data_IF_193871786779
#
_entry.id   IF_193871786779
#
_cell.length_a   1.000
_cell.length_b   1.000
_cell.length_c   1.000
_cell.angle_alpha   90.00
_cell.angle_beta   90.00
_cell.angle_gamma   90.00
#
_symmetry.space_group_name_H-M   'P 1'
#
loop_
_entity.id
_entity.type
_entity.pdbx_description
1 polymer ?
#
# COMPACT_ATOMS: atom_id res chain seq x y z
N UNK A 1 28.46 31.28 -17.57
CA UNK A 1 27.62 31.07 -16.35
C UNK A 1 27.60 30.80 -14.98
N UNK A 2 29.08 30.14 -14.67
CA UNK A 2 29.54 30.10 -13.48
C UNK A 2 29.70 30.77 -11.97
N UNK A 3 30.42 32.05 -12.68
CA UNK A 3 30.71 33.14 -11.81
C UNK A 3 29.44 34.25 -11.19
N UNK A 4 28.29 33.92 -11.41
CA UNK A 4 26.88 34.76 -11.14
C UNK A 4 26.43 33.80 -9.96
N UNK A 5 26.68 32.38 -9.72
CA UNK A 5 26.23 31.36 -8.35
C UNK A 5 27.21 31.46 -7.46
N UNK A 6 28.19 32.16 -7.34
CA UNK A 6 29.44 32.22 -6.62
C UNK A 6 29.06 33.31 -5.19
N UNK A 7 28.69 34.24 -6.12
CA UNK A 7 28.08 35.68 -5.07
C UNK A 7 26.82 35.76 -4.41
N UNK A 8 26.14 34.77 -4.84
CA UNK A 8 24.71 34.42 -3.99
C UNK A 8 25.21 33.55 -2.77
N UNK A 9 26.11 32.49 -2.25
CA UNK A 9 26.16 31.73 -1.52
C UNK A 9 26.90 32.88 -0.25
N UNK A 10 27.73 33.51 -0.69
CA UNK A 10 28.30 34.85 -0.12
C UNK A 10 27.29 35.99 1.17
N UNK A 11 26.41 36.20 0.76
CA UNK A 11 25.08 36.75 1.32
C UNK A 11 24.29 35.96 1.98
N UNK A 12 24.24 34.51 1.90
CA UNK A 12 23.44 34.04 2.84
C UNK A 12 24.15 33.35 3.79
N UNK A 13 25.27 33.44 4.21
CA UNK A 13 26.26 32.99 5.04
C UNK A 13 26.67 34.22 6.08
N UNK A 14 25.88 35.71 6.03
CA UNK A 14 26.53 36.77 6.54
C UNK A 14 24.81 36.64 7.59
N UNK A 15 23.97 36.13 7.91
CA UNK A 15 23.01 36.08 8.14
C UNK A 15 23.26 35.77 9.35
N UNK A 16 24.04 34.55 9.91
CA UNK A 16 24.29 34.10 11.14
C UNK A 16 25.57 34.79 12.06
N UNK A 17 24.98 36.41 12.57
CA UNK A 17 25.57 36.41 13.59
C UNK A 17 24.55 36.49 14.65
N UNK A 18 25.40 35.85 15.67
CA UNK A 18 25.01 36.01 16.88
C UNK A 18 24.85 37.14 17.60
N UNK A 19 23.91 37.55 17.96
CA UNK A 19 23.69 38.48 18.78
C UNK A 19 23.92 38.13 20.38
N UNK A 20 24.94 38.74 20.47
CA UNK A 20 25.15 38.41 22.08
C UNK A 20 24.14 39.34 23.25
N UNK A 21 23.83 38.30 24.50
CA UNK A 21 22.53 39.34 25.54
C UNK A 21 23.59 40.68 26.13
N UNK A 22 23.33 41.51 25.75
CA UNK A 22 23.54 42.71 26.87
C UNK A 22 22.45 42.56 28.23
N UNK A 23 22.97 43.57 29.10
CA UNK A 23 22.27 42.82 30.37
C UNK A 23 20.97 43.67 31.01
N UNK A 24 19.99 43.08 31.29
CA UNK A 24 18.89 43.33 31.77
C UNK A 24 19.01 44.89 33.07
N UNK A 25 17.90 45.83 32.79
CA UNK A 25 18.16 47.15 33.44
C UNK A 25 16.68 46.89 34.77
N UNK A 26 16.97 47.01 35.57
CA UNK A 26 16.09 47.04 36.84
C UNK A 26 14.62 47.87 36.66
N UNK A 27 13.93 47.63 36.98
CA UNK A 27 12.70 47.99 37.88
C UNK A 27 11.43 47.46 37.60
N UNK A 28 10.17 47.60 38.66
CA UNK A 28 10.54 47.40 40.13
C UNK A 28 9.70 46.69 40.46
N UNK A 29 9.65 45.89 41.87
CA UNK A 29 8.93 45.39 42.42
C UNK A 29 7.65 45.60 42.99
N UNK A 30 6.81 44.97 42.19
CA UNK A 30 5.00 44.69 42.57
C UNK A 30 4.52 43.49 43.42
N UNK A 31 4.09 43.80 44.89
CA UNK A 31 4.08 42.63 46.02
C UNK A 31 3.23 41.41 45.70
N UNK A 32 3.24 40.65 45.96
CA UNK A 32 2.72 39.37 46.27
C UNK A 32 2.36 39.37 47.48
N UNK A 33 0.98 39.75 48.11
CA UNK A 33 0.60 39.40 49.33
C UNK A 33 0.43 37.96 49.97
N UNK A 34 1.35 37.68 51.02
CA UNK A 34 1.44 36.31 51.82
C UNK A 34 0.04 36.10 52.35
N UNK A 35 -0.71 34.98 51.86
CA UNK A 35 -1.92 34.70 52.30
C UNK A 35 -1.53 33.65 53.01
N UNK A 36 -1.62 33.60 54.43
CA UNK A 36 -1.18 32.69 55.66
C UNK A 36 -1.56 30.88 55.38
N UNK A 37 -0.82 30.07 55.20
CA UNK A 37 -0.98 28.79 55.51
C UNK A 37 -1.36 28.44 56.62
N UNK A 38 -2.46 28.00 57.48
CA UNK A 38 -2.70 27.87 58.45
C UNK A 38 -2.44 26.41 58.48
N UNK A 39 -1.70 25.96 59.23
CA UNK A 39 -1.14 24.74 59.76
C UNK A 39 -2.22 24.29 60.76
N UNK A 40 -3.34 23.45 60.35
CA UNK A 40 -3.84 22.12 61.49
C UNK A 40 -3.15 20.80 61.58
N UNK A 41 -2.50 20.70 62.72
CA UNK A 41 -2.26 19.45 62.80
C UNK A 41 -3.46 18.58 63.31
N UNK A 42 -3.58 17.52 62.59
CA UNK A 42 -4.66 16.40 62.95
C UNK A 42 -3.88 14.98 62.91
N UNK A 43 -3.19 14.76 64.03
CA UNK A 43 -2.54 13.20 63.62
C UNK A 43 -3.39 11.58 62.66
N UNK A 44 -2.37 10.82 62.48
CA UNK A 44 -3.06 9.80 61.49
C UNK A 44 -4.06 8.58 61.70
N UNK A 45 -4.89 8.72 61.32
CA UNK A 45 -5.81 8.02 60.94
C UNK A 45 -5.98 6.70 60.53
N UNK A 46 -4.97 5.71 60.23
CA UNK A 46 -4.89 4.46 59.70
C UNK A 46 -6.03 4.52 58.26
N UNK A 47 -6.09 4.28 57.23
CA UNK A 47 -6.78 4.21 56.18
C UNK A 47 -5.69 3.38 55.08
N UNK A 48 -6.24 2.36 55.35
CA UNK A 48 -5.79 1.02 54.09
C UNK A 48 -5.28 1.65 52.84
N UNK A 49 -3.97 0.72 52.79
CA UNK A 49 -3.28 1.01 51.40
C UNK A 49 -3.93 0.22 50.53
N UNK A 50 -4.20 1.90 49.26
CA UNK A 50 -5.01 1.31 48.47
C UNK A 50 -3.79 0.98 47.26
N UNK A 51 -3.35 -0.12 46.81
CA UNK A 51 -2.31 -0.68 46.05
C UNK A 51 -2.63 -0.18 44.74
N UNK A 52 -1.37 -0.06 44.74
CA UNK A 52 -0.92 0.68 43.08
C UNK A 52 -1.65 0.60 41.72
N UNK A 53 -2.69 1.10 41.49
CA UNK A 53 -3.29 1.10 40.01
C UNK A 53 -2.41 0.23 38.78
N UNK A 54 -2.70 -0.60 38.27
CA UNK A 54 -2.22 -0.80 37.25
C UNK A 54 -1.75 -0.14 36.52
N UNK A 55 -0.24 0.26 36.14
CA UNK A 55 -0.12 0.84 34.99
C UNK A 55 -0.60 0.17 34.16
N UNK A 56 -1.47 0.96 33.01
CA UNK A 56 -1.83 0.63 32.14
C UNK A 56 -0.76 0.71 30.77
N UNK A 57 -1.07 -0.62 30.46
CA UNK A 57 0.09 -1.08 28.88
C UNK A 57 0.78 0.51 28.51
N UNK A 58 -0.32 0.82 28.15
CA UNK A 58 -0.28 2.38 27.47
C UNK A 58 -0.28 3.22 27.53
N UNK A 59 0.52 3.49 28.91
CA UNK A 59 1.45 4.47 29.14
C UNK A 59 2.61 3.90 29.70
N UNK A 60 3.11 3.00 29.79
CA UNK A 60 4.67 2.25 29.43
C UNK A 60 4.46 2.60 27.83
N UNK A 61 3.50 2.06 26.90
CA UNK A 61 4.10 2.41 25.68
C UNK A 61 4.39 3.68 25.52
N UNK A 62 3.68 5.24 25.88
CA UNK A 62 3.92 6.71 25.34
C UNK A 62 5.02 6.56 26.19
N UNK A 63 5.33 6.26 27.84
CA UNK A 63 6.70 6.45 28.08
C UNK A 63 8.05 6.03 27.18
N UNK A 64 7.39 5.03 26.65
CA UNK A 64 8.59 4.10 25.77
C UNK A 64 8.71 4.88 24.79
N UNK A 65 8.02 5.29 24.09
CA UNK A 65 7.83 6.29 22.69
C UNK A 65 8.20 7.88 22.77
N UNK A 66 8.29 8.20 24.08
CA UNK A 66 8.54 9.88 24.19
C UNK A 66 10.50 9.19 25.04
N UNK A 67 10.52 8.84 25.65
CA UNK A 67 12.08 8.66 26.39
C UNK A 67 13.16 7.77 25.83
N UNK A 68 12.59 6.72 25.01
CA UNK A 68 13.53 5.61 24.33
C UNK A 68 14.21 5.82 23.03
N UNK A 69 15.80 6.41 22.78
CA UNK A 69 16.22 6.25 22.09
C UNK A 69 15.99 4.92 20.46
N UNK A 70 15.35 4.27 21.04
CA UNK A 70 15.31 3.04 20.09
C UNK A 70 13.61 2.91 19.44
N UNK A 71 13.13 3.83 19.99
CA UNK A 71 11.75 3.92 19.80
C UNK A 71 10.96 3.85 18.30
N UNK A 72 12.02 3.92 17.54
CA UNK A 72 12.19 4.09 16.12
C UNK A 72 12.46 2.54 15.55
N UNK A 73 13.04 2.02 16.07
CA UNK A 73 13.85 0.47 15.99
C UNK A 73 12.56 -0.55 14.88
N UNK A 74 11.47 -0.75 15.54
CA UNK A 74 11.11 -1.46 15.32
C UNK A 74 10.17 -1.15 13.35
N UNK A 75 10.02 -0.17 13.48
CA UNK A 75 9.55 1.00 12.49
C UNK A 75 11.07 0.23 11.19
N UNK A 76 12.42 0.99 11.65
CA UNK A 76 13.07 0.46 10.78
C UNK A 76 13.47 -0.66 10.34
N UNK A 77 13.28 -1.47 11.18
CA UNK A 77 12.65 -2.85 11.08
C UNK A 77 11.80 -3.17 9.72
N UNK A 78 10.41 -3.01 9.81
CA UNK A 78 9.40 -2.90 8.73
C UNK A 78 9.45 -2.60 7.85
N UNK A 79 10.20 -1.23 7.66
CA UNK A 79 11.11 -0.33 6.16
C UNK A 79 12.03 -0.67 5.36
N UNK A 80 12.85 -1.30 6.30
CA UNK A 80 13.96 -2.72 6.28
C UNK A 80 13.49 -4.12 4.89
N UNK A 81 12.20 -4.40 6.01
CA UNK A 81 11.51 -5.88 5.36
C UNK A 81 10.69 -5.57 4.05
N UNK A 82 9.93 -4.40 3.85
CA UNK A 82 9.46 -3.75 2.47
C UNK A 82 10.51 -3.27 1.56
N UNK A 83 11.60 -2.86 1.87
CA UNK A 83 12.48 -2.55 0.66
C UNK A 83 13.34 -3.46 0.17
N UNK A 84 14.14 -4.71 1.29
CA UNK A 84 14.39 -5.70 1.37
C UNK A 84 13.65 -6.31 0.01
N UNK A 85 12.12 -6.82 0.07
CA UNK A 85 11.65 -7.65 -0.62
C UNK A 85 11.29 -6.82 -2.24
N UNK A 86 11.32 -5.72 -1.97
CA UNK A 86 11.21 -4.92 -3.60
C UNK A 86 12.37 -4.75 -3.93
N UNK A 87 13.45 -5.07 -3.36
CA UNK A 87 14.94 -5.15 -4.29
C UNK A 87 15.25 -6.54 -4.78
N UNK A 88 14.27 -7.07 -3.53
CA UNK A 88 14.67 -8.38 -3.90
C UNK A 88 14.27 -9.01 -5.20
N UNK A 89 12.13 -9.17 -5.08
CA UNK A 89 11.63 -9.44 -6.37
C UNK A 89 11.72 -8.52 -7.45
N UNK A 90 11.94 -7.20 -7.30
CA UNK A 90 11.31 -6.72 -8.60
C UNK A 90 12.44 -5.72 -9.23
N UNK A 91 13.61 -5.46 -8.63
CA UNK A 91 14.59 -4.57 -8.62
C UNK A 91 16.15 -5.55 -9.69
N UNK A 92 16.36 -6.06 -9.15
CA UNK A 92 17.22 -7.19 -9.68
C UNK A 92 17.11 -7.74 -10.19
N UNK A 93 17.57 -8.18 -11.42
CA UNK A 93 17.44 -8.61 -12.62
C UNK A 93 17.31 -10.28 -12.78
N UNK A 94 15.74 -10.84 -13.34
CA UNK A 94 15.91 -12.14 -13.49
C UNK A 94 17.44 -12.94 -13.86
N UNK A 95 18.34 -12.44 -14.28
CA UNK A 95 19.37 -13.40 -15.23
C UNK A 95 20.52 -12.79 -14.18
N UNK A 96 20.60 -11.71 -13.36
CA UNK A 96 21.42 -12.16 -12.26
C UNK A 96 21.31 -13.42 -11.19
N UNK A 97 21.69 -14.42 -10.79
CA UNK A 97 21.99 -15.26 -10.16
C UNK A 97 21.04 -15.30 -8.51
N UNK A 98 20.48 -16.55 -8.27
CA UNK A 98 19.73 -15.83 -6.91
C UNK A 98 20.64 -15.51 -5.39
N UNK A 99 21.59 -16.06 -5.36
CA UNK A 99 22.91 -15.47 -4.45
C UNK A 99 23.26 -14.50 -4.74
N UNK A 100 23.72 -13.47 -5.60
CA UNK A 100 23.84 -12.33 -6.15
C UNK A 100 22.58 -11.46 -5.58
N UNK A 101 21.85 -11.81 -6.06
CA UNK A 101 20.34 -11.21 -5.93
C UNK A 101 19.92 -11.19 -4.28
N UNK A 102 20.43 -11.97 -3.69
CA UNK A 102 19.88 -11.80 -2.03
C UNK A 102 20.81 -11.38 -1.60
N UNK A 103 22.23 -11.12 -1.80
CA UNK A 103 23.15 -10.28 -1.25
C UNK A 103 23.07 -8.43 -1.39
N UNK A 104 23.29 -8.43 -2.80
CA UNK A 104 22.60 -6.96 -3.48
C UNK A 104 21.56 -6.29 -2.52
N UNK A 105 20.31 -7.18 -2.20
CA UNK A 105 19.44 -6.88 -1.64
C UNK A 105 19.47 -6.53 -0.23
N UNK A 106 20.05 -7.19 0.70
CA UNK A 106 20.67 -7.43 1.58
C UNK A 106 21.62 -5.97 1.89
N UNK A 107 22.67 -5.88 1.09
CA UNK A 107 23.34 -5.07 1.28
C UNK A 107 23.08 -3.38 1.53
N UNK A 108 21.91 -3.27 0.32
CA UNK A 108 21.42 -1.84 -0.01
C UNK A 108 20.27 -1.85 0.94
N UNK A 109 19.83 -2.43 1.44
CA UNK A 109 17.88 -2.36 2.41
C UNK A 109 19.14 -2.27 3.57
N UNK A 110 20.23 -3.44 4.13
CA UNK A 110 21.02 -2.97 5.45
C UNK A 110 21.30 -1.69 5.24
N UNK A 111 22.66 -1.33 4.69
CA UNK A 111 23.19 -0.02 4.49
C UNK A 111 21.84 1.12 5.03
N UNK A 112 20.89 1.19 3.94
CA UNK A 112 19.71 2.05 4.47
C UNK A 112 19.09 2.12 5.91
N UNK A 113 18.94 0.58 6.23
CA UNK A 113 18.38 0.24 7.61
C UNK A 113 19.26 1.18 8.55
N UNK A 114 20.94 0.61 8.86
CA UNK A 114 21.74 1.15 9.71
C UNK A 114 22.29 2.38 9.89
N UNK A 115 22.17 3.16 8.14
CA UNK A 115 21.73 4.79 8.74
C UNK A 115 20.61 5.35 8.98
N UNK A 116 19.73 4.98 8.72
CA UNK A 116 18.35 5.35 9.64
C UNK A 116 18.76 5.24 10.84
N UNK A 117 18.81 3.99 11.41
CA UNK A 117 18.85 3.54 12.76
C UNK A 117 20.13 4.82 13.16
N UNK A 118 21.37 4.77 12.44
CA UNK A 118 22.05 5.49 13.70
C UNK A 118 21.50 7.09 13.62
N UNK A 119 21.29 7.55 12.88
CA UNK A 119 20.56 8.80 12.93
C UNK A 119 19.16 8.88 13.80
N UNK A 120 18.34 8.40 14.12
CA UNK A 120 17.60 8.01 14.98
C UNK A 120 17.64 8.13 16.08
N UNK A 121 19.02 7.62 16.65
CA UNK A 121 19.89 7.30 17.92
C UNK A 121 20.50 9.08 18.57
N UNK A 122 20.54 9.75 17.32
CA UNK A 122 21.33 10.99 18.05
C UNK A 122 20.05 11.63 18.09
N UNK A 123 19.23 11.63 16.96
CA UNK A 123 18.76 12.95 16.69
C UNK A 123 16.90 12.51 16.99
N UNK A 124 16.33 13.43 18.16
CA UNK A 124 14.71 13.39 18.48
C UNK A 124 14.14 13.23 16.97
N UNK A 125 14.63 15.19 16.20
CA UNK A 125 13.57 14.85 14.75
C UNK A 125 13.91 13.86 13.77
N UNK A 126 14.53 13.31 13.75
CA UNK A 126 14.41 11.96 13.03
C UNK A 126 14.17 10.71 13.23
N UNK A 127 14.34 10.60 14.80
CA UNK A 127 12.95 10.08 15.48
C UNK A 127 11.18 10.19 15.11
N UNK A 128 11.42 11.03 15.25
CA UNK A 128 9.69 11.51 14.89
C UNK A 128 9.79 11.62 13.96
N UNK A 129 10.26 11.78 12.58
CA UNK A 129 9.85 11.66 11.41
C UNK A 129 9.71 10.41 10.79
N UNK A 130 10.96 9.43 11.45
CA UNK A 130 10.79 7.94 11.04
C UNK A 130 9.15 7.39 11.45
N UNK A 131 9.08 7.81 13.03
CA UNK A 131 7.66 7.17 13.43
C UNK A 131 6.45 8.30 12.56
N UNK A 132 6.66 9.59 11.81
CA UNK A 132 5.66 9.93 11.00
C UNK A 132 5.46 9.30 9.72
N UNK A 133 6.14 8.59 9.39
CA UNK A 133 6.39 7.39 8.09
C UNK A 133 5.39 6.51 8.47
N UNK A 134 5.20 5.85 9.74
CA UNK A 134 3.98 4.91 9.66
C UNK A 134 2.95 5.13 9.36
N UNK A 135 2.01 6.46 9.97
CA UNK A 135 1.05 6.44 9.29
C UNK A 135 0.84 6.86 8.19
N UNK A 136 1.97 7.35 7.67
CA UNK A 136 2.08 7.70 6.16
C UNK A 136 2.05 6.62 5.17
N UNK A 137 2.41 5.39 5.33
CA UNK A 137 2.31 3.95 5.02
C UNK A 137 1.02 3.68 4.33
N UNK A 138 0.35 3.78 5.69
CA UNK A 138 -1.52 3.46 5.72
C UNK A 138 -2.17 4.88 4.09
N UNK A 139 -1.72 6.24 4.25
CA UNK A 139 -2.53 7.28 3.61
C UNK A 139 -1.69 6.67 1.93
N UNK A 140 -2.81 7.61 1.42
CA UNK A 140 -2.49 7.50 -0.12
C UNK A 140 -0.63 7.43 -0.79
N UNK A 141 -0.09 8.08 -0.16
CA UNK A 141 1.02 7.90 -0.42
C UNK A 141 2.24 6.86 -0.56
N UNK A 142 1.40 5.92 0.54
CA UNK A 142 2.70 4.72 0.97
C UNK A 142 1.40 3.69 -0.17
N UNK A 143 0.51 3.77 0.16
CA UNK A 143 -0.28 2.62 -1.04
C UNK A 143 0.03 2.48 -2.88
N UNK A 144 1.03 3.70 -3.24
CA UNK A 144 1.14 4.26 -4.15
C UNK A 144 2.58 2.53 -4.53
N UNK A 145 3.11 2.92 -3.40
CA UNK A 145 4.31 1.74 -3.17
C UNK A 145 3.83 0.60 -3.04
N UNK A 146 2.70 0.19 -2.63
CA UNK A 146 1.99 -1.14 -1.87
C UNK A 146 1.33 -1.28 -3.33
N UNK A 147 1.04 -0.68 -4.19
CA UNK A 147 0.09 -0.95 -5.59
C UNK A 147 1.07 -1.35 -7.00
N UNK A 148 2.12 -0.29 -6.43
CA UNK A 148 3.45 -0.99 -7.59
C UNK A 148 4.12 -2.75 -7.20
N UNK A 149 3.79 -2.99 -6.02
CA UNK A 149 4.57 -4.18 -5.44
C UNK A 149 3.71 -5.24 -6.18
N UNK A 150 2.01 -4.97 -5.89
CA UNK A 150 1.06 -5.99 -5.94
C UNK A 150 1.17 -6.24 -7.37
N UNK A 151 1.15 -5.16 -8.15
CA UNK A 151 1.11 -5.08 -10.16
C UNK A 151 2.42 -5.93 -10.09
N UNK A 152 3.73 -6.01 -9.79
CA UNK A 152 4.78 -6.69 -9.99
C UNK A 152 4.54 -8.20 -9.77
N UNK A 153 4.06 -8.40 -8.52
CA UNK A 153 3.79 -9.92 -8.22
C UNK A 153 2.75 -10.43 -9.30
N UNK A 154 1.50 -9.67 -9.92
CA UNK A 154 0.67 -10.17 -10.62
C UNK A 154 1.42 -10.26 -11.91
N UNK A 155 2.51 -9.31 -12.73
CA UNK A 155 3.19 -9.46 -13.97
C UNK A 155 4.08 -10.75 -13.51
N UNK A 156 4.71 -11.23 -12.77
CA UNK A 156 5.63 -12.51 -12.96
C UNK A 156 5.45 -14.07 -12.33
N UNK A 157 3.49 -13.71 -11.75
CA UNK A 157 2.96 -14.45 -11.27
C UNK A 157 1.89 -14.95 -12.47
N UNK A 158 0.64 -14.72 -12.14
CA UNK A 158 -1.04 -14.86 -13.02
C UNK A 158 -0.58 -14.36 -14.29
N UNK A 159 -0.35 -13.38 -14.55
CA UNK A 159 0.23 -12.65 -16.21
C UNK A 159 1.19 -13.73 -16.44
N UNK A 160 2.14 -13.38 -16.39
CA UNK A 160 2.68 -14.80 -17.26
C UNK A 160 2.54 -16.14 -17.59
N UNK A 161 1.74 -16.67 -16.21
CA UNK A 161 0.86 -17.85 -16.14
C UNK A 161 0.18 -17.94 -17.40
N UNK A 162 -1.24 -16.90 -17.70
CA UNK A 162 -2.07 -16.31 -18.70
C UNK A 162 -1.08 -16.74 -19.77
N UNK A 163 -0.24 -16.32 -20.67
CA UNK A 163 0.74 -15.81 -21.16
C UNK A 163 1.16 -17.38 -21.67
N UNK A 164 1.65 -18.15 -20.75
CA UNK A 164 2.21 -19.70 -21.09
C UNK A 164 0.90 -20.74 -20.90
N UNK A 165 -0.35 -20.23 -20.58
CA UNK A 165 -1.11 -20.89 -21.11
C UNK A 165 -1.92 -20.56 -22.39
N UNK A 166 -1.53 -19.51 -22.89
CA UNK A 166 -2.25 -18.79 -24.20
C UNK A 166 -1.22 -19.60 -25.22
N UNK A 167 0.29 -19.62 -25.18
CA UNK A 167 1.42 -20.15 -25.60
C UNK A 167 0.84 -21.73 -26.09
N UNK A 168 0.64 -22.46 -24.72
CA UNK A 168 0.12 -23.51 -24.35
C UNK A 168 -1.04 -24.41 -25.80
N UNK A 169 -2.03 -23.73 -25.27
CA UNK A 169 -3.32 -23.75 -26.09
C UNK A 169 -3.52 -23.50 -27.78
N UNK A 170 -2.04 -22.64 -28.12
CA UNK A 170 -2.15 -22.63 -29.68
C UNK A 170 -1.28 -23.21 -30.01
N UNK A 171 -0.23 -23.55 -29.18
CA UNK A 171 0.91 -24.98 -29.87
C UNK A 171 0.18 -26.09 -29.98
N UNK A 172 -0.90 -26.34 -28.93
CA UNK A 172 -1.82 -27.89 -29.14
C UNK A 172 -2.76 -27.41 -30.17
N UNK A 173 -3.43 -26.49 -30.83
CA UNK A 173 -4.28 -25.96 -31.86
C UNK A 173 -3.78 -26.36 -32.85
N UNK A 174 -2.12 -25.92 -32.75
CA UNK A 174 -1.62 -26.13 -34.52
C UNK A 174 -1.77 -27.44 -34.72
N UNK A 175 -1.19 -28.38 -33.59
CA UNK A 175 -0.60 -29.96 -34.14
C UNK A 175 -2.25 -30.59 -34.26
N UNK A 176 -3.05 -29.91 -33.86
CA UNK A 176 -4.68 -30.44 -34.11
C UNK A 176 -5.40 -30.04 -35.71
N UNK A 177 -4.89 -28.93 -35.64
CA UNK A 177 -4.58 -28.24 -37.28
C UNK A 177 -4.09 -29.67 -38.22
N UNK A 178 -2.52 -29.49 -38.04
CA UNK A 178 -1.97 -30.35 -39.37
C UNK A 178 -2.57 -31.64 -39.18
N UNK A 179 -2.49 -32.22 -37.83
CA UNK A 179 -3.21 -33.93 -37.92
C UNK A 179 -4.65 -34.01 -38.67
N UNK A 180 -5.17 -32.79 -38.68
CA UNK A 180 -6.77 -32.91 -39.54
C UNK A 180 -6.37 -32.86 -40.78
N UNK A 181 -5.71 -31.81 -41.19
CA UNK A 181 -4.54 -31.54 -42.94
C UNK A 181 -4.57 -33.11 -43.34
N UNK A 182 -3.80 -33.73 -42.52
CA UNK A 182 -3.00 -35.54 -43.23
C UNK A 182 -4.24 -36.28 -43.18
N UNK A 183 -5.44 -35.91 -42.70
CA UNK A 183 -6.85 -37.18 -42.94
C UNK A 183 -7.12 -37.04 -44.69
N UNK A 184 -7.28 -38.35 -44.69
CA UNK A 184 -7.39 -38.55 -46.40
C UNK A 184 -9.47 -37.99 -46.94
N UNK A 185 -9.84 -37.87 -45.87
CA UNK A 185 -11.36 -37.26 -46.12
C UNK A 185 -11.63 -35.93 -45.79
N UNK A 186 -10.60 -35.00 -45.38
CA UNK A 186 -11.33 -33.94 -45.42
C UNK A 186 -10.99 -32.67 -46.57
N UNK A 187 -12.41 -32.16 -47.16
CA UNK A 187 -12.00 -31.15 -48.20
C UNK A 187 -11.25 -29.98 -48.35
N UNK A 188 -10.34 -30.12 -49.23
CA UNK A 188 -9.50 -29.56 -48.70
C UNK A 188 -9.98 -27.91 -49.12
N UNK A 189 -10.30 -27.42 -47.86
CA UNK A 189 -10.16 -25.58 -48.22
C UNK A 189 -8.63 -25.69 -47.85
N UNK A 190 -8.65 -24.59 -48.89
CA UNK A 190 -7.70 -24.31 -49.18
C UNK A 190 -7.36 -22.98 -48.17
N UNK A 191 -6.82 -23.65 -46.75
CA UNK A 191 -6.75 -22.42 -45.89
C UNK A 191 -5.42 -21.90 -46.36
N UNK A 192 -4.74 -20.98 -46.12
CA UNK A 192 -3.69 -20.47 -46.10
C UNK A 192 -2.62 -21.09 -45.14
N UNK A 193 -1.81 -21.05 -45.28
CA UNK A 193 0.00 -21.44 -44.14
C UNK A 193 -0.81 -21.22 -42.79
N UNK A 194 -1.13 -22.14 -42.13
CA UNK A 194 -1.87 -22.12 -40.57
C UNK A 194 -0.50 -22.07 -39.76
N UNK A 195 0.91 -22.40 -39.77
CA UNK A 195 1.88 -21.76 -39.32
C UNK A 195 2.19 -20.60 -39.39
N UNK A 196 2.01 -19.77 -40.75
CA UNK A 196 1.81 -17.99 -41.02
C UNK A 196 0.96 -17.73 -39.77
N UNK A 197 -0.54 -17.91 -39.63
CA UNK A 197 -1.49 -17.46 -38.95
C UNK A 197 -0.88 -17.84 -37.20
N UNK A 198 -0.22 -18.93 -37.22
CA UNK A 198 -0.67 -19.04 -35.88
C UNK A 198 1.41 -17.76 -35.52
N UNK A 199 2.10 -18.35 -36.02
CA UNK A 199 3.23 -17.23 -35.96
C UNK A 199 3.00 -16.02 -35.63
N UNK A 200 1.60 -14.97 -36.28
CA UNK A 200 1.43 -14.11 -36.65
C UNK A 200 0.93 -13.89 -34.94
N UNK A 201 -0.22 -14.35 -34.55
CA UNK A 201 -0.81 -14.54 -33.78
C UNK A 201 0.00 -14.34 -32.22
N UNK A 202 1.07 -15.91 -32.04
CA UNK A 202 1.92 -16.17 -30.77
C UNK A 202 2.72 -14.61 -30.76
N UNK A 203 3.50 -14.04 -32.18
CA UNK A 203 4.50 -13.43 -32.08
C UNK A 203 3.45 -11.78 -31.36
N UNK A 204 2.17 -11.58 -32.19
CA UNK A 204 1.49 -10.56 -31.69
C UNK A 204 1.29 -10.55 -30.29
N UNK A 205 1.07 -11.67 -29.49
CA UNK A 205 0.72 -12.05 -28.24
C UNK A 205 2.11 -11.76 -27.41
N UNK A 206 3.14 -12.14 -27.51
CA UNK A 206 4.46 -12.16 -26.66
C UNK A 206 5.08 -10.98 -26.92
N UNK A 207 5.09 -10.44 -28.11
CA UNK A 207 5.04 -8.60 -27.85
C UNK A 207 4.56 -7.68 -27.31
N UNK A 208 3.73 -8.31 -27.17
CA UNK A 208 2.48 -7.35 -25.88
C UNK A 208 3.06 -7.78 -24.62
N UNK A 209 3.26 -8.74 -24.27
CA UNK A 209 3.29 -9.01 -22.67
C UNK A 209 4.73 -8.38 -22.38
N UNK A 210 5.57 -8.52 -23.42
CA UNK A 210 7.22 -8.50 -23.38
C UNK A 210 7.35 -6.72 -22.85
N UNK A 211 6.59 -6.59 -23.92
CA UNK A 211 6.74 -4.68 -23.50
C UNK A 211 5.48 -4.44 -22.16
N UNK A 212 4.23 -5.16 -21.75
CA UNK A 212 3.77 -4.71 -20.99
C UNK A 212 4.99 -5.11 -19.33
N UNK A 213 5.94 -5.77 -19.55
CA UNK A 213 6.98 -6.63 -18.76
C UNK A 213 7.70 -5.51 -18.24
N UNK A 214 7.99 -5.10 -19.88
CA UNK A 214 9.38 -3.91 -19.84
C UNK A 214 9.11 -2.91 -19.26
N UNK A 215 8.05 -2.14 -20.07
CA UNK A 215 7.05 -0.82 -19.32
C UNK A 215 7.42 -0.94 -17.54
N UNK A 216 6.40 -2.36 -17.16
CA UNK A 216 5.86 -1.94 -15.53
C UNK A 216 7.55 -2.33 -15.15
N UNK A 217 8.43 -2.59 -15.36
CA UNK A 217 9.97 -2.90 -14.68
C UNK A 217 10.37 -1.87 -14.96
N UNK A 218 10.47 -0.65 -15.49
CA UNK A 218 10.62 0.45 -16.06
C UNK A 218 9.99 1.84 -14.72
N UNK A 219 8.57 1.74 -15.27
CA UNK A 219 7.75 2.77 -14.94
C UNK A 219 7.15 2.43 -13.07
N UNK A 220 7.24 0.93 -12.94
CA UNK A 220 6.83 0.61 -11.61
C UNK A 220 8.00 0.62 -10.27
N UNK A 221 9.38 0.68 -10.83
CA UNK A 221 10.75 1.46 -10.48
C UNK A 221 10.70 2.59 -9.85
N UNK A 222 10.27 3.66 -10.94
CA UNK A 222 10.08 5.20 -10.84
C UNK A 222 8.80 5.13 -9.61
N UNK A 223 7.79 4.32 -9.34
CA UNK A 223 6.75 4.94 -8.91
C UNK A 223 7.00 4.36 -7.34
N UNK A 224 7.72 3.13 -7.25
CA UNK A 224 8.12 2.43 -5.98
C UNK A 224 8.86 3.43 -5.13
N UNK A 225 10.00 3.59 -5.98
CA UNK A 225 10.96 4.82 -5.25
C UNK A 225 10.70 5.92 -5.00
N UNK A 226 10.14 6.39 -6.09
CA UNK A 226 9.34 7.99 -5.87
C UNK A 226 8.66 8.15 -4.59
N UNK A 227 7.62 7.21 -4.54
CA UNK A 227 6.66 7.20 -3.62
C UNK A 227 7.32 7.18 -2.14
N UNK A 228 8.39 6.07 -1.84
CA UNK A 228 9.23 6.04 -0.87
C UNK A 228 9.63 7.58 -0.80
N UNK A 229 10.05 8.14 -1.66
CA UNK A 229 10.90 9.45 -1.26
C UNK A 229 9.75 10.10 -1.24
N UNK A 230 8.87 10.53 -1.58
CA UNK A 230 7.98 11.61 -1.28
C UNK A 230 7.65 11.16 -0.22
N UNK A 231 6.81 10.00 0.65
CA UNK A 231 6.97 9.90 2.08
C UNK A 231 7.17 10.19 3.29
N UNK A 232 9.10 10.45 2.79
CA UNK A 232 10.03 10.83 3.65
C UNK A 232 9.72 12.68 3.70
N UNK A 233 9.99 13.34 2.60
CA UNK A 233 9.28 14.24 2.22
C UNK A 233 7.90 14.94 3.15
N UNK A 234 7.04 14.06 2.47
CA UNK A 234 5.84 14.60 3.52
C UNK A 234 5.98 14.44 4.89
N UNK A 235 6.76 13.34 4.89
CA UNK A 235 6.86 13.34 6.99
C UNK A 235 8.18 14.88 7.68
N UNK A 236 8.54 14.90 6.07
CA UNK A 236 9.18 16.50 7.10
C UNK A 236 8.73 17.47 6.75
N UNK A 237 7.80 17.56 5.77
CA UNK A 237 6.66 18.91 5.14
C UNK A 237 6.06 18.83 6.56
N UNK A 238 5.33 17.81 7.12
CA UNK A 238 4.69 17.75 8.09
C UNK A 238 5.17 18.34 9.20
N UNK A 239 6.03 17.71 9.47
CA UNK A 239 6.87 18.14 11.09
C UNK A 239 7.10 19.71 10.70
N UNK A 240 7.76 20.05 9.47
CA UNK A 240 8.07 21.36 9.68
C UNK A 240 6.64 22.52 9.88
N UNK A 241 5.44 21.46 9.37
CA UNK A 241 4.14 22.51 9.15
C UNK A 241 3.92 22.37 10.69
N UNK A 242 3.88 21.67 11.45
CA UNK A 242 3.37 21.03 12.89
C UNK A 242 4.60 22.62 13.63
N UNK A 243 5.75 23.26 13.42
CA UNK A 243 6.34 24.14 13.96
C UNK A 243 6.22 25.21 13.67
N UNK A 244 5.63 25.54 12.51
CA UNK A 244 5.70 26.58 11.51
C UNK A 244 4.73 27.29 11.73
N UNK A 245 3.82 26.87 11.76
CA UNK A 245 2.20 26.84 11.44
C UNK A 245 1.01 27.01 12.86
N UNK A 246 0.69 27.82 13.42
CA UNK A 246 -0.13 27.99 14.97
C UNK A 246 -1.42 27.30 14.79
N UNK A 247 -2.02 27.08 13.34
CA UNK A 247 -3.07 26.68 12.72
C UNK A 247 -3.56 25.55 12.11
N UNK A 248 -1.93 25.15 11.75
CA UNK A 248 -1.45 23.74 11.25
C UNK A 248 -2.26 22.64 12.26
N UNK A 249 -2.87 21.62 11.73
CA UNK A 249 -3.65 20.64 12.91
C UNK A 249 -4.37 20.69 13.98
N UNK A 250 -4.63 22.21 14.55
CA UNK A 250 -4.70 22.54 15.72
C UNK A 250 -6.77 22.37 15.45
N UNK A 251 -7.16 21.64 15.15
CA UNK A 251 -8.66 21.25 15.30
C UNK A 251 -8.97 20.21 16.10
N UNK A 252 -7.75 19.39 16.49
CA UNK A 252 -8.07 17.94 17.44
C UNK A 252 -7.76 18.63 19.07
N UNK A 253 -8.73 18.62 19.73
CA UNK A 253 -8.80 18.45 21.41
C UNK A 253 -8.60 16.92 21.46
N UNK A 254 -7.08 17.30 22.37
CA UNK A 254 -6.75 15.89 23.07
C UNK A 254 -6.78 15.48 24.55
N UNK A 255 -6.88 14.55 24.71
CA UNK A 255 -7.46 13.95 26.25
C UNK A 255 -6.30 14.78 27.64
N UNK A 256 -5.32 15.16 26.97
CA UNK A 256 -4.32 16.24 27.89
C UNK A 256 -4.66 16.95 28.06
N UNK A 257 -5.28 17.66 27.00
CA UNK A 257 -6.48 19.55 26.93
C UNK A 257 -7.59 19.40 28.02
N UNK A 258 -7.73 18.33 27.75
CA UNK A 258 -9.10 17.71 28.91
C UNK A 258 -8.85 17.86 30.23
N UNK A 259 -7.68 16.71 30.17
CA UNK A 259 -6.72 16.73 32.02
C UNK A 259 -6.60 18.01 32.23
N UNK A 260 -5.71 18.80 31.69
CA UNK A 260 -5.85 20.32 32.19
C UNK A 260 -6.81 21.17 32.57
N UNK A 261 -8.06 21.18 31.72
CA UNK A 261 -9.13 21.37 32.01
C UNK A 261 -9.83 20.94 33.27
N UNK A 262 -9.55 19.75 33.82
CA UNK A 262 -10.66 18.82 34.75
C UNK A 262 -9.66 19.20 36.10
N UNK A 263 -7.97 19.57 36.23
CA UNK A 263 -7.50 19.62 37.15
C UNK A 263 -7.37 21.03 37.43
N UNK A 264 -7.26 22.05 36.84
CA UNK A 264 -6.22 23.39 36.72
C UNK A 264 -7.44 24.44 35.49
N UNK A 265 -8.68 24.04 35.68
CA UNK A 265 -9.24 24.93 34.45
C UNK A 265 -9.59 26.40 34.80
N UNK A 266 -9.59 26.49 36.35
CA UNK A 266 -10.39 28.09 37.13
C UNK A 266 -8.49 29.19 36.60
N UNK A 267 -7.28 28.25 36.66
CA UNK A 267 -5.83 28.51 36.95
C UNK A 267 -5.47 29.23 35.62
N UNK A 268 -6.59 28.58 34.37
CA UNK A 268 -6.13 29.90 33.20
C UNK A 268 -6.99 30.58 32.71
N UNK A 269 -6.34 32.09 32.55
CA UNK A 269 -7.33 33.13 31.99
C UNK A 269 -8.15 32.91 30.50
N UNK A 270 -7.52 32.19 29.88
CA UNK A 270 -7.54 31.94 28.60
C UNK A 270 -8.39 31.02 28.45
N UNK A 271 -8.41 29.81 29.17
CA UNK A 271 -9.41 28.17 28.65
C UNK A 271 -10.79 28.77 28.66
N UNK A 272 -11.34 29.42 27.98
CA UNK A 272 -12.89 29.35 28.15
C UNK A 272 -13.90 28.30 27.92
N UNK A 273 -14.80 27.63 28.50
CA UNK A 273 -16.05 26.37 28.51
C UNK A 273 -16.15 26.41 26.97
N UNK A 274 -15.48 25.72 26.09
CA UNK A 274 -15.91 25.30 24.92
C UNK A 274 -17.42 25.19 24.98
N UNK A 275 -18.28 26.34 23.82
CA UNK A 275 -19.63 25.77 24.10
C UNK A 275 -19.96 23.98 23.07
N UNK A 276 -21.24 24.23 23.68
CA UNK A 276 -21.26 22.40 22.78
C UNK A 276 -21.54 22.55 21.60
N UNK A 277 -21.88 23.66 20.90
CA UNK A 277 -22.45 23.53 19.38
C UNK A 277 -20.62 23.86 18.50
N UNK A 278 -19.39 24.41 19.49
CA UNK A 278 -18.14 24.79 19.36
C UNK A 278 -17.50 23.48 19.07
N UNK A 279 -17.83 22.67 20.20
CA UNK A 279 -17.29 21.08 20.38
C UNK A 279 -17.68 20.04 19.07
N UNK A 280 -18.81 20.95 18.41
CA UNK A 280 -19.71 19.71 17.38
C UNK A 280 -19.27 20.46 16.27
N UNK A 281 -18.97 21.71 16.29
CA UNK A 281 -18.46 22.29 14.60
C UNK A 281 -16.91 22.18 14.18
N UNK A 282 -16.42 22.69 15.28
CA UNK A 282 -15.02 23.45 15.34
C UNK A 282 -13.60 22.01 15.74
N UNK A 283 -14.10 21.75 16.68
CA UNK A 283 -13.34 20.63 17.71
C UNK A 283 -13.50 19.38 17.40
N UNK A 284 -12.49 18.31 17.06
CA UNK A 284 -12.36 16.95 16.85
C UNK A 284 -11.91 16.10 17.83
N UNK A 285 -12.56 15.13 18.08
CA UNK A 285 -11.78 14.00 19.43
C UNK A 285 -10.71 13.43 18.08
N UNK A 286 -9.29 12.93 18.38
CA UNK A 286 -8.24 12.45 17.51
C UNK A 286 -8.99 10.74 18.07
N UNK A 287 -9.61 10.62 19.31
CA UNK A 287 -9.77 8.68 19.36
C UNK A 287 -11.57 8.41 18.70
N UNK A 288 -11.72 9.28 18.29
CA UNK A 288 -13.23 9.17 17.81
C UNK A 288 -13.31 8.17 16.70
N UNK A 289 -14.27 7.22 16.73
CA UNK A 289 -14.10 6.37 15.48
C UNK A 289 -15.27 6.67 14.34
N UNK A 290 -15.93 7.97 14.35
CA UNK A 290 -16.39 8.51 13.43
C UNK A 290 -15.64 8.94 12.55
N UNK A 291 -16.02 8.81 11.19
CA UNK A 291 -15.31 9.89 10.08
C UNK A 291 -16.42 10.99 9.92
N UNK A 292 -15.52 12.03 9.47
CA UNK A 292 -16.56 13.45 9.07
C UNK A 292 -16.83 13.19 7.63
N UNK A 293 -17.77 14.17 6.91
CA UNK A 293 -18.08 13.65 5.28
C UNK A 293 -16.45 14.23 5.01
N UNK A 294 -15.94 15.62 5.26
CA UNK A 294 -14.96 16.09 4.63
C UNK A 294 -13.67 14.91 4.73
N UNK A 295 -13.56 14.22 5.64
CA UNK A 295 -12.56 13.08 5.81
C UNK A 295 -13.03 11.66 4.52
N UNK A 296 -14.20 11.38 4.82
CA UNK A 296 -14.87 10.35 3.60
C UNK A 296 -14.37 10.89 2.48
N UNK A 297 -14.54 11.94 2.17
CA UNK A 297 -14.52 12.24 0.91
C UNK A 297 -13.47 12.56 0.17
N UNK A 298 -12.08 13.16 0.79
CA UNK A 298 -10.79 12.81 0.89
C UNK A 298 -10.24 11.34 0.91
N UNK A 299 -10.73 10.89 1.38
CA UNK A 299 -10.59 8.98 1.58
C UNK A 299 -10.75 8.83 0.51
N UNK A 300 -11.85 8.42 0.24
CA UNK A 300 -12.64 8.29 -0.41
C UNK A 300 -12.03 8.36 -2.39
N UNK A 301 -11.96 9.48 -2.81
CA UNK A 301 -11.16 10.01 -3.40
C UNK A 301 -9.95 9.18 -3.59
N UNK A 302 -8.96 9.36 -2.79
CA UNK A 302 -7.86 8.37 -2.52
C UNK A 302 -7.20 6.67 -2.96
N UNK A 303 -9.11 6.77 -2.10
CA UNK A 303 -9.07 5.54 -2.24
C UNK A 303 -10.17 4.19 -3.72
N UNK A 304 -10.18 5.22 -4.69
CA UNK A 304 -10.55 4.87 -6.27
C UNK A 304 -9.93 4.05 -6.60
N UNK A 305 -8.38 4.74 -6.85
CA UNK A 305 -7.20 4.02 -8.08
C UNK A 305 -7.05 2.94 -7.47
N UNK A 306 -7.26 2.84 -6.06
CA UNK A 306 -7.09 1.42 -5.03
C UNK A 306 -7.82 0.56 -5.55
N UNK A 307 -9.22 0.49 -5.62
CA UNK A 307 -10.35 -0.13 -5.49
C UNK A 307 -10.06 -0.27 -7.29
N UNK A 308 -9.95 -0.09 -8.17
CA UNK A 308 -9.88 -0.28 -9.60
C UNK A 308 -8.65 -1.69 -9.36
N UNK A 309 -7.58 -0.56 -9.08
CA UNK A 309 -6.32 -1.93 -9.40
C UNK A 309 -6.82 -3.47 -8.26
N UNK A 310 -7.47 -3.10 -7.14
CA UNK A 310 -7.75 -4.77 -6.74
C UNK A 310 -8.42 -5.50 -7.47
N UNK A 311 -9.51 -4.65 -8.40
CA UNK A 311 -10.83 -4.95 -8.79
C UNK A 311 -9.94 -5.63 -10.05
N UNK A 312 -9.39 -5.23 -10.95
CA UNK A 312 -8.34 -5.64 -11.74
C UNK A 312 -7.67 -6.94 -11.60
N UNK A 313 -6.89 -6.87 -9.97
CA UNK A 313 -6.25 -8.16 -10.18
C UNK A 313 -6.99 -9.37 -9.96
N UNK A 314 -7.74 -9.13 -8.97
CA UNK A 314 -8.84 -10.02 -8.48
C UNK A 314 -9.11 -10.62 -10.02
N UNK A 315 -9.45 -9.91 -11.01
CA UNK A 315 -9.93 -10.42 -12.20
C UNK A 315 -9.23 -11.53 -12.95
N UNK A 316 -7.73 -10.67 -13.20
CA UNK A 316 -6.64 -11.11 -13.63
C UNK A 316 -6.55 -12.85 -13.17
N UNK A 317 -6.70 -12.62 -11.65
CA UNK A 317 -6.66 -13.88 -10.56
C UNK A 317 -7.35 -14.70 -11.25
N UNK A 318 -9.02 -14.53 -10.91
CA UNK A 318 -9.63 -15.41 -11.41
C UNK A 318 -9.74 -15.96 -12.91
N UNK A 319 -9.26 -15.12 -13.92
CA UNK A 319 -9.18 -14.86 -15.44
C UNK A 319 -8.17 -16.71 -15.73
N UNK A 320 -7.48 -15.86 -14.23
CA UNK A 320 -6.18 -17.12 -14.83
C UNK A 320 -6.06 -18.37 -14.15
N UNK A 321 -7.23 -18.25 -13.08
CA UNK A 321 -7.76 -19.87 -12.42
C UNK A 321 -8.95 -20.58 -13.54
N UNK A 322 -9.46 -19.33 -14.00
CA UNK A 322 -11.09 -20.44 -14.76
C UNK A 322 -10.02 -20.54 -16.63
N UNK A 323 -9.09 -20.03 -16.57
CA UNK A 323 -8.11 -20.65 -17.87
C UNK A 323 -7.56 -22.15 -17.79
N UNK A 324 -6.84 -21.95 -16.66
CA UNK A 324 -6.35 -23.53 -16.01
C UNK A 324 -7.17 -24.52 -15.88
N UNK A 325 -8.64 -24.48 -15.54
CA UNK A 325 -9.21 -25.17 -15.74
C UNK A 325 -10.00 -25.53 -16.61
N UNK A 326 -10.60 -24.45 -17.37
CA UNK A 326 -10.68 -24.97 -18.65
C UNK A 326 -9.90 -25.93 -19.24
N UNK A 327 -8.59 -25.16 -19.82
CA UNK A 327 -7.36 -26.39 -20.50
C UNK A 327 -7.41 -27.40 -19.71
N UNK A 328 -7.67 -27.52 -18.19
CA UNK A 328 -6.91 -28.96 -17.93
C UNK A 328 -8.55 -29.61 -17.94
N UNK A 329 -9.96 -29.77 -18.43
CA UNK A 329 -11.38 -30.09 -18.56
C UNK A 329 -10.68 -30.87 -19.74
N UNK A 330 -10.30 -29.98 -20.79
CA UNK A 330 -10.06 -30.90 -22.16
C UNK A 330 -8.96 -32.09 -21.90
N UNK A 331 -7.76 -31.92 -21.23
CA UNK A 331 -7.06 -32.69 -21.11
C UNK A 331 -7.85 -33.82 -20.55
N UNK A 332 -8.61 -33.86 -19.00
CA UNK A 332 -8.75 -34.98 -18.38
C UNK A 332 -10.56 -35.41 -19.15
N UNK A 333 -11.67 -35.53 -19.73
CA UNK A 333 -12.15 -35.30 -20.36
C UNK A 333 -11.81 -36.69 -21.43
N UNK A 334 -10.78 -37.13 -21.52
CA UNK A 334 -9.84 -37.73 -22.76
C UNK A 334 -9.96 -39.43 -21.91
N UNK A 335 -9.60 -39.06 -20.21
CA UNK A 335 -9.07 -40.18 -19.70
C UNK A 335 -9.68 -40.83 -19.14
N UNK A 336 -11.11 -40.34 -18.71
CA UNK A 336 -12.40 -40.91 -18.00
C UNK A 336 -13.74 -41.58 -19.18
N UNK A 337 -13.17 -42.72 -19.61
CA UNK A 337 -14.45 -44.12 -20.06
C UNK A 337 -15.38 -43.19 -20.73
N UNK A 338 -15.91 -44.00 -21.88
CA UNK A 338 -16.71 -44.36 -22.86
C UNK A 338 -17.91 -44.56 -21.64
N UNK A 339 -19.44 -43.92 -21.51
CA UNK A 339 -20.59 -44.08 -21.30
C UNK A 339 -20.85 -43.12 -19.80
N UNK A 340 -21.48 -42.01 -20.58
CA UNK A 340 -21.94 -41.31 -19.50
C UNK A 340 -22.48 -40.16 -19.89
N UNK A 341 -23.53 -40.06 -20.26
CA UNK A 341 -24.54 -38.81 -20.75
C UNK A 341 -23.94 -37.30 -20.70
N UNK A 342 -23.58 -36.66 -21.48
CA UNK A 342 -23.12 -35.13 -21.92
C UNK A 342 -24.44 -34.60 -21.02
N UNK A 343 -24.76 -33.91 -20.10
CA UNK A 343 -25.32 -32.89 -19.75
C UNK A 343 -25.32 -31.92 -20.45
N UNK A 344 -26.10 -31.10 -20.94
CA UNK A 344 -25.86 -29.89 -21.53
C UNK A 344 -25.66 -28.78 -20.98
N UNK A 345 -24.59 -27.54 -20.99
CA UNK A 345 -24.51 -26.54 -19.90
C UNK A 345 -26.12 -25.84 -20.27
N UNK A 346 -27.05 -25.53 -19.26
CA UNK A 346 -27.66 -24.87 -20.00
C UNK A 346 -27.01 -22.90 -19.22
N UNK A 347 -26.46 -22.39 -20.56
CA UNK A 347 -25.88 -21.42 -20.65
C UNK A 347 -26.87 -20.17 -20.71
N UNK A 348 -27.46 -19.69 -19.82
CA UNK A 348 -28.58 -18.29 -19.60
C UNK A 348 -27.88 -17.08 -20.35
N UNK A 349 -28.79 -16.43 -21.19
CA UNK A 349 -28.65 -15.64 -22.45
C UNK A 349 -27.93 -14.40 -21.58
N UNK A 350 -27.10 -13.63 -22.33
CA UNK A 350 -26.54 -12.56 -22.47
C UNK A 350 -25.44 -11.98 -23.14
N UNK A 351 -25.42 -11.17 -24.22
CA UNK A 351 -23.80 -10.45 -24.96
C UNK A 351 -24.55 -10.94 -26.16
N UNK A 352 -24.51 -12.08 -26.92
CA UNK A 352 -24.29 -12.51 -27.97
C UNK A 352 -25.25 -12.64 -28.85
N UNK A 353 -26.46 -12.31 -29.13
CA UNK A 353 -27.82 -11.61 -29.79
C UNK A 353 -27.63 -11.70 -31.05
N UNK A 354 -26.92 -10.66 -31.43
CA UNK A 354 -26.27 -10.15 -32.81
C UNK A 354 -25.32 -11.03 -33.22
N UNK A 355 -24.94 -11.93 -33.06
CA UNK A 355 -23.80 -12.55 -33.74
C UNK A 355 -24.50 -14.42 -34.50
N UNK A 356 -25.32 -14.83 -33.18
CA UNK A 356 -26.43 -15.83 -33.82
C UNK A 356 -26.37 -16.35 -35.07
N UNK A 357 -26.92 -15.25 -35.85
CA UNK A 357 -27.57 -16.43 -37.59
C UNK A 357 -26.46 -16.40 -38.34
N UNK A 358 -25.39 -15.50 -37.96
CA UNK A 358 -24.13 -15.83 -38.95
C UNK A 358 -23.30 -17.14 -38.70
N UNK A 359 -23.04 -17.09 -37.33
CA UNK A 359 -22.47 -18.44 -36.45
C UNK A 359 -23.64 -19.84 -36.50
N UNK A 360 -24.72 -19.83 -36.90
CA UNK A 360 -25.58 -20.99 -36.91
C UNK A 360 -25.42 -21.78 -38.12
N UNK A 361 -24.88 -21.49 -39.04
CA UNK A 361 -25.41 -22.14 -40.58
C UNK A 361 -23.52 -22.91 -40.54
N UNK A 362 -22.17 -21.86 -39.95
CA UNK A 362 -20.90 -22.17 -39.79
C UNK A 362 -20.99 -23.38 -38.60
N UNK A 363 -21.82 -23.36 -37.50
CA UNK A 363 -21.87 -24.29 -36.27
C UNK A 363 -22.69 -25.61 -36.56
N UNK A 364 -23.57 -25.28 -37.65
CA UNK A 364 -24.49 -26.37 -38.05
C UNK A 364 -23.64 -27.78 -38.50
N UNK A 365 -22.87 -26.49 -39.90
CA UNK A 365 -22.47 -27.45 -40.70
C UNK A 365 -20.62 -28.08 -40.01
N UNK A 366 -20.38 -27.45 -39.26
CA UNK A 366 -18.75 -28.26 -38.81
C UNK A 366 -19.59 -28.75 -37.78
N UNK A 367 -20.69 -28.83 -36.70
CA UNK A 367 -20.76 -29.98 -36.07
C UNK A 367 -21.43 -31.41 -36.67
N UNK A 368 -22.00 -31.49 -37.88
CA UNK A 368 -21.94 -32.49 -38.93
C UNK A 368 -20.83 -33.13 -39.32
N UNK A 369 -19.65 -32.01 -39.70
CA UNK A 369 -18.88 -32.60 -39.75
C UNK A 369 -17.44 -33.20 -38.97
N UNK A 370 -18.01 -32.83 -37.66
CA UNK A 370 -17.32 -33.23 -36.43
C UNK A 370 -17.96 -33.95 -35.90
N UNK A 371 -19.34 -34.98 -36.29
CA UNK A 371 -20.22 -35.71 -35.07
C UNK A 371 -19.82 -36.84 -36.23
N UNK A 372 -19.51 -36.95 -37.60
CA UNK A 372 -19.17 -38.26 -38.49
C UNK A 372 -17.51 -38.82 -38.26
N UNK A 373 -16.98 -37.75 -36.77
CA UNK A 373 -15.59 -38.20 -36.34
C UNK A 373 -15.69 -38.45 -34.91
N UNK A 374 -15.58 -39.96 -34.74
CA UNK A 374 -16.16 -39.94 -33.42
C UNK A 374 -14.64 -40.27 -32.55
N UNK A 375 -13.81 -40.05 -32.94
CA UNK A 375 -12.20 -40.02 -32.76
C UNK A 375 -12.03 -38.50 -32.31
N UNK A 376 -12.80 -37.55 -31.35
CA UNK A 376 -12.29 -36.61 -30.66
C UNK A 376 -11.23 -36.51 -29.34
N UNK A 377 -11.33 -37.92 -29.03
CA UNK A 377 -10.40 -38.59 -28.06
C UNK A 377 -8.52 -39.00 -28.74
N UNK A 378 -8.95 -39.62 -30.36
CA UNK A 378 -7.55 -39.27 -30.67
C UNK A 378 -6.94 -38.04 -31.09
N UNK A 379 -7.94 -37.19 -31.64
CA UNK A 379 -7.05 -35.83 -32.35
C UNK A 379 -6.71 -35.13 -30.73
N UNK A 380 -6.94 -35.15 -29.52
CA UNK A 380 -7.02 -34.38 -28.15
C UNK A 380 -5.87 -35.57 -27.61
N UNK A 381 -5.46 -36.79 -27.75
CA UNK A 381 -3.99 -37.70 -27.45
C UNK A 381 -3.19 -37.78 -28.30
N UNK A 382 -3.23 -37.28 -29.55
CA UNK A 382 -2.07 -36.83 -30.46
C UNK A 382 -1.37 -35.62 -30.34
N UNK A 383 -2.16 -34.48 -29.87
CA UNK A 383 -1.64 -33.30 -29.34
C UNK A 383 -2.20 -32.84 -28.18
N UNK A 384 -1.09 -33.19 -26.75
CA UNK A 384 -2.04 -32.96 -25.77
C UNK A 384 -1.84 -32.01 -24.99
N UNK A 385 -2.52 -31.18 -24.27
CA UNK A 385 -2.17 -29.92 -23.65
C UNK A 385 -1.84 -29.99 -22.31
N UNK A 386 -0.53 -29.08 -22.05
CA UNK A 386 -0.25 -29.36 -20.69
C UNK A 386 -0.16 -27.79 -19.55
N UNK A 387 -1.34 -27.93 -19.24
CA UNK A 387 -1.75 -26.18 -18.58
C UNK A 387 -0.67 -26.31 -17.51
N UNK A 388 -0.45 -25.27 -17.56
CA UNK A 388 0.47 -24.31 -16.55
C UNK A 388 -0.59 -24.01 -15.11
N UNK A 389 -0.44 -24.54 -14.01
CA UNK A 389 -1.05 -23.54 -12.68
C UNK A 389 -0.37 -22.60 -11.80
N UNK A 390 -0.56 -21.17 -11.60
CA UNK A 390 -0.40 -20.32 -11.01
C UNK A 390 0.18 -21.03 -9.63
N UNK A 391 1.46 -20.42 -9.29
CA UNK A 391 1.95 -21.10 -7.76
C UNK A 391 1.05 -20.42 -6.65
N UNK A 392 0.83 -21.22 -5.71
CA UNK A 392 -0.31 -21.23 -4.46
C UNK A 392 0.58 -19.97 -3.91
N UNK A 393 2.08 -20.06 -3.58
CA UNK A 393 2.83 -19.05 -3.01
C UNK A 393 2.01 -17.59 -3.40
N UNK A 394 2.93 -17.63 -4.78
CA UNK A 394 2.69 -15.91 -5.43
C UNK A 394 0.92 -15.81 -5.41
N UNK A 395 0.27 -16.33 -5.39
CA UNK A 395 -1.38 -16.43 -5.46
C UNK A 395 -1.57 -15.63 -3.64
N UNK A 396 -1.41 -16.54 -2.80
CA UNK A 396 -1.26 -15.96 -1.28
C UNK A 396 -0.48 -14.74 -0.86
N UNK A 397 0.48 -14.47 -1.37
CA UNK A 397 1.64 -13.08 -1.33
C UNK A 397 0.55 -12.39 -1.80
N UNK A 398 0.16 -12.21 -3.18
CA UNK A 398 -0.89 -11.12 -3.82
C UNK A 398 -2.05 -11.12 -3.00
N UNK A 399 -2.67 -11.96 -2.34
CA UNK A 399 -4.08 -11.71 -1.75
C UNK A 399 -3.82 -10.99 -0.54
N UNK A 400 -2.58 -11.55 0.27
CA UNK A 400 -1.94 -10.72 1.14
C UNK A 400 -2.00 -9.37 1.23
N UNK A 401 -1.26 -8.94 0.27
CA UNK A 401 -0.83 -7.42 -0.25
C UNK A 401 -2.34 -7.31 -0.61
N UNK A 402 -3.35 -7.37 -1.46
CA UNK A 402 -4.31 -6.87 -1.91
C UNK A 402 -5.03 -6.34 -0.50
N UNK A 403 -5.02 -7.44 0.65
CA UNK A 403 -5.53 -7.09 1.51
C UNK A 403 -5.32 -6.47 2.58
N UNK A 404 -3.81 -6.09 2.50
CA UNK A 404 -3.46 -4.63 3.13
C UNK A 404 -3.22 -3.36 2.56
N UNK A 405 -3.62 -3.72 1.28
CA UNK A 405 -4.08 -2.45 0.53
C UNK A 405 -5.83 -1.88 0.68
N UNK A 406 -6.18 -3.08 0.92
CA UNK A 406 -7.99 -2.65 1.24
C UNK A 406 -7.91 -1.86 2.63
N UNK A 407 -7.24 -2.69 3.70
CA UNK A 407 -7.12 -2.03 5.07
C UNK A 407 -6.36 -0.99 4.85
N UNK A 408 -5.53 -0.82 4.20
CA UNK A 408 -5.08 0.99 4.23
C UNK A 408 -5.98 1.50 3.67
N UNK A 409 -6.92 1.80 2.92
CA UNK A 409 -7.84 2.60 2.44
C UNK A 409 -8.88 2.70 3.58
N UNK A 410 -8.74 1.52 4.27
CA UNK A 410 -10.24 2.17 5.46
C UNK A 410 -9.50 2.61 6.76
N UNK A 411 -8.12 2.62 6.79
CA UNK A 411 -7.32 3.44 7.69
C UNK A 411 -6.71 4.32 7.50
N UNK A 412 -6.81 5.17 6.11
CA UNK A 412 -5.71 6.85 5.85
C UNK A 412 -6.78 7.36 7.10
N UNK A 413 -7.46 7.61 6.96
CA UNK A 413 -8.23 9.22 7.62
C UNK A 413 -7.76 8.87 9.10
N UNK A 414 -7.46 7.52 9.53
CA UNK A 414 -6.69 7.17 11.31
C UNK A 414 -5.64 7.63 11.11
N UNK A 415 -4.51 6.94 9.75
CA UNK A 415 -3.01 7.39 9.57
C UNK A 415 -3.11 9.12 9.75
N UNK A 416 -4.14 9.78 9.09
CA UNK A 416 -3.83 11.41 9.25
C UNK A 416 -3.88 11.66 10.64
N UNK A 417 -4.48 11.25 11.28
CA UNK A 417 -5.26 11.34 13.08
C UNK A 417 -3.76 11.26 13.83
N UNK A 418 -3.27 9.76 13.68
CA UNK A 418 -2.16 9.35 14.19
C UNK A 418 -1.08 10.18 14.20
N UNK A 419 -0.91 10.75 13.14
CA UNK A 419 0.36 12.21 12.50
C UNK A 419 0.49 12.70 13.62
N UNK A 420 -0.91 13.38 13.82
CA UNK A 420 -0.85 14.68 14.71
C UNK A 420 -0.56 14.20 16.25
N UNK A 421 -0.83 13.00 16.68
CA UNK A 421 -0.89 12.25 17.93
C UNK A 421 1.00 12.16 18.07
N UNK A 422 1.36 11.44 17.30
CA UNK A 422 3.24 11.14 17.09
C UNK A 422 3.70 12.80 17.39
N UNK A 423 3.23 13.91 16.34
CA UNK A 423 3.98 15.33 17.17
C UNK A 423 3.69 15.71 17.79
N UNK A 424 2.38 15.50 18.46
CA UNK A 424 1.88 15.86 20.38
C UNK A 424 2.89 15.32 21.16
N UNK A 425 3.55 13.82 21.05
CA UNK A 425 4.21 12.71 22.03
C UNK A 425 5.40 13.25 21.92
N UNK A 426 5.71 13.69 20.95
CA UNK A 426 7.33 13.83 20.71
C UNK A 426 7.26 15.15 21.50
N UNK A 427 7.03 16.29 20.84
CA UNK A 427 6.96 17.68 21.60
C UNK A 427 5.79 17.88 21.85
N UNK A 428 5.54 18.02 23.40
CA UNK A 428 4.64 18.46 24.12
C UNK A 428 4.40 19.77 24.79
N UNK A 429 5.84 20.14 24.32
CA UNK A 429 5.44 21.84 24.62
C UNK A 429 4.96 23.11 23.85
N UNK A 430 5.31 22.30 22.24
CA UNK A 430 4.27 23.06 21.47
C UNK A 430 2.78 22.93 21.51
N UNK A 431 2.35 21.38 21.73
CA UNK A 431 0.82 21.08 22.24
C UNK A 431 0.32 21.46 23.56
N UNK A 432 0.86 22.06 24.31
CA UNK A 432 0.61 23.03 25.63
C UNK A 432 0.89 24.20 25.70
N UNK A 433 0.71 25.00 24.45
CA UNK A 433 0.83 26.33 24.36
C UNK A 433 -0.44 26.56 24.15
N UNK A 434 -1.08 27.41 25.03
CA UNK A 434 -2.40 27.62 24.41
C UNK A 434 -2.49 28.53 23.87
N UNK A 435 -3.46 28.15 22.59
CA UNK A 435 -3.03 29.52 21.26
C UNK A 435 -3.62 30.75 21.81
N UNK A 436 -2.50 31.45 21.27
CA UNK A 436 -2.71 32.83 21.55
C UNK A 436 -4.07 32.53 20.01
N UNK A 437 -5.34 32.66 20.49
CA UNK A 437 -6.71 33.31 20.27
C UNK A 437 -6.55 34.58 20.67
N UNK A 438 -5.44 35.81 20.17
CA UNK A 438 -5.88 37.26 19.75
C UNK A 438 -6.93 36.96 18.95
N UNK A 439 -8.13 37.94 19.54
CA UNK A 439 -8.85 38.38 19.40
C UNK A 439 -9.37 39.29 17.72
#
# INVERSE_FOLDING_TARGET
MASKASKNIHSIIEGFEVKEAKPEEKKPKEKKRLVKQKTSKKNPKTSKSSAPKSKTCFHLLKHFLQTSRFSALPLILVQFSLLYLYLYYMVLESEINNSLRQKWSLIISGSIAFISGTLSLFSHHTRCILMLILPGMITGKGRASLLSMAIGFLMEGPINNINNNINEAVESSTCMYKFMKDLPEFPFVNVPNVDDIQLKILTAIKELFDDAQYYYKNIGNFFFIGSLIILIFDSIRYLKQYYTDDEFDNKIVDDNLRSLWRENGDNYDKLTPLRRWEKKLKYRKSSALRLTREELQKTFLKALIALVVIMVSVFVILGDAALYTKLNSLTTSTGANADGHVDKPTTNSGITDWLKPKLKDVKSKVKKTISKYKNQDLLMKSCPLKPFQSSKLAITTISILLGIILLSCIFDAYGMRLRSRICNLFYPDRAHDPCDLSP
#
